data_IF_035763752453
#
_entry.id   IF_035763752453
#
_cell.length_a   1.000
_cell.length_b   1.000
_cell.length_c   1.000
_cell.angle_alpha   90.00
_cell.angle_beta   90.00
_cell.angle_gamma   90.00
#
_symmetry.space_group_name_H-M   'P 1'
#
loop_
_entity.id
_entity.type
_entity.pdbx_description
1 polymer ?
2 non-polymer ?
3 water ?
#
# COMPACT_ATOMS: atom_id res chain seq x y z
N UNK A 1 4.31 -9.58 1.48
CA UNK A 1 5.38 -9.58 0.46
C UNK A 1 5.59 -8.18 -0.10
N UNK A 2 4.71 -7.26 0.28
CA UNK A 2 4.84 -5.88 -0.14
C UNK A 2 6.20 -5.40 0.38
N UNK A 3 6.69 -6.05 1.42
CA UNK A 3 7.98 -5.71 2.00
C UNK A 3 9.10 -6.00 1.02
N UNK A 4 9.10 -7.21 0.46
CA UNK A 4 10.14 -7.58 -0.52
C UNK A 4 10.04 -6.68 -1.74
N UNK A 5 8.81 -6.47 -2.24
CA UNK A 5 8.59 -5.62 -3.40
C UNK A 5 9.20 -4.23 -3.21
N UNK A 6 8.98 -3.66 -2.03
CA UNK A 6 9.51 -2.35 -1.74
C UNK A 6 11.03 -2.34 -1.77
N UNK A 7 11.65 -3.40 -1.23
CA UNK A 7 13.11 -3.50 -1.21
C UNK A 7 13.66 -3.54 -2.63
N UNK A 8 13.03 -4.33 -3.49
CA UNK A 8 13.46 -4.43 -4.89
C UNK A 8 13.38 -3.06 -5.56
N UNK A 9 12.29 -2.35 -5.31
CA UNK A 9 12.08 -1.04 -5.91
C UNK A 9 13.23 -0.12 -5.57
N UNK A 10 13.58 -0.08 -4.29
CA UNK A 10 14.68 0.75 -3.83
C UNK A 10 15.97 0.32 -4.49
N UNK A 11 16.22 -0.98 -4.52
CA UNK A 11 17.45 -1.51 -5.11
C UNK A 11 17.57 -1.19 -6.59
N UNK A 12 16.46 -1.24 -7.31
CA UNK A 12 16.46 -1.00 -8.75
C UNK A 12 16.33 0.46 -9.22
N UNK A 13 15.47 1.22 -8.57
CA UNK A 13 15.23 2.61 -8.97
C UNK A 13 15.92 3.64 -8.08
N UNK A 14 16.42 3.21 -6.93
CA UNK A 14 17.07 4.13 -6.02
C UNK A 14 16.05 4.98 -5.27
N UNK A 15 14.77 4.66 -5.46
CA UNK A 15 13.69 5.39 -4.82
C UNK A 15 12.90 4.45 -3.92
N UNK A 16 12.33 4.97 -2.84
CA UNK A 16 11.52 4.13 -1.98
C UNK A 16 10.14 4.14 -2.63
N UNK A 17 9.38 3.05 -2.49
CA UNK A 17 8.04 3.00 -3.09
C UNK A 17 7.16 4.20 -2.75
N UNK A 18 7.18 4.64 -1.50
CA UNK A 18 6.40 5.81 -1.10
C UNK A 18 7.34 7.00 -1.01
N UNK A 19 6.96 8.14 -1.61
CA UNK A 19 5.74 8.42 -2.37
C UNK A 19 5.87 8.29 -3.89
N UNK A 20 7.07 7.99 -4.39
CA UNK A 20 7.31 7.90 -5.83
C UNK A 20 6.43 6.96 -6.65
N UNK A 21 6.14 5.77 -6.13
CA UNK A 21 5.34 4.82 -6.90
C UNK A 21 4.07 4.34 -6.22
N UNK A 22 3.82 4.76 -4.98
CA UNK A 22 2.62 4.29 -4.29
C UNK A 22 1.26 4.76 -4.85
N UNK A 23 1.26 5.74 -5.74
CA UNK A 23 -0.01 6.22 -6.31
C UNK A 23 0.20 6.87 -7.67
N UNK A 24 1.30 6.51 -8.33
CA UNK A 24 1.65 7.07 -9.62
C UNK A 24 0.67 6.66 -10.73
N UNK A 25 0.24 7.65 -11.52
CA UNK A 25 -0.65 7.38 -12.64
C UNK A 25 -1.94 6.62 -12.37
N UNK A 26 -2.40 5.88 -13.37
CA UNK A 26 -3.64 5.12 -13.26
C UNK A 26 -3.50 3.73 -12.67
N UNK A 27 -2.27 3.21 -12.59
CA UNK A 27 -2.11 1.85 -12.07
C UNK A 27 -1.13 1.58 -10.92
N UNK A 28 -0.15 2.45 -10.73
CA UNK A 28 0.80 2.22 -9.64
C UNK A 28 0.17 2.43 -8.27
N UNK A 29 0.20 1.39 -7.44
CA UNK A 29 -0.38 1.48 -6.11
C UNK A 29 -1.87 1.15 -6.16
N UNK A 30 -2.35 0.79 -7.35
CA UNK A 30 -3.76 0.46 -7.51
C UNK A 30 -4.40 1.17 -8.68
N UNK A 31 -5.55 0.64 -9.11
CA UNK A 31 -6.26 1.24 -10.22
C UNK A 31 -6.62 0.20 -11.27
N UNK A 32 -7.73 0.44 -11.98
CA UNK A 32 -8.20 -0.48 -13.00
C UNK A 32 -8.51 0.21 -14.33
N UNK A 33 -9.13 1.39 -14.29
CA UNK A 33 -9.44 2.12 -15.51
C UNK A 33 -8.19 2.80 -16.04
N UNK A 34 -8.00 2.74 -17.35
CA UNK A 34 -6.84 3.36 -17.95
C UNK A 34 -7.30 4.44 -18.91
N UNK A 35 -6.57 4.65 -20.01
CA UNK A 35 -5.35 3.90 -20.34
C UNK A 35 -4.16 4.31 -19.47
N UNK A 36 -3.11 3.48 -19.44
CA UNK A 36 -1.96 3.85 -18.62
C UNK A 36 -1.36 5.13 -19.17
N UNK A 37 -0.84 5.98 -18.30
CA UNK A 37 -0.30 7.26 -18.72
C UNK A 37 1.04 7.23 -19.43
N UNK A 38 1.92 6.31 -19.04
CA UNK A 38 3.25 6.21 -19.64
C UNK A 38 3.90 4.86 -19.42
N UNK A 39 5.20 4.77 -19.72
CA UNK A 39 5.96 3.52 -19.58
C UNK A 39 5.98 3.02 -18.14
N UNK A 40 6.18 3.94 -17.21
CA UNK A 40 6.20 3.59 -15.80
C UNK A 40 4.83 3.05 -15.39
N UNK A 41 3.77 3.73 -15.83
CA UNK A 41 2.41 3.32 -15.51
C UNK A 41 2.10 1.95 -16.11
N UNK A 42 2.62 1.69 -17.30
CA UNK A 42 2.40 0.41 -17.94
C UNK A 42 3.14 -0.69 -17.16
N UNK A 43 4.26 -0.34 -16.53
CA UNK A 43 5.00 -1.30 -15.72
C UNK A 43 4.06 -1.80 -14.61
N UNK A 44 3.38 -0.87 -13.96
CA UNK A 44 2.46 -1.20 -12.87
C UNK A 44 1.24 -2.01 -13.30
N UNK A 45 0.72 -1.71 -14.49
CA UNK A 45 -0.42 -2.46 -15.01
C UNK A 45 0.02 -3.91 -15.28
N UNK A 46 1.20 -4.06 -15.87
CA UNK A 46 1.72 -5.40 -16.15
C UNK A 46 1.97 -6.13 -14.81
N UNK A 47 2.36 -5.39 -13.78
CA UNK A 47 2.59 -6.02 -12.48
C UNK A 47 1.27 -6.52 -11.91
N UNK A 48 0.24 -5.70 -12.03
CA UNK A 48 -1.08 -6.06 -11.55
C UNK A 48 -1.55 -7.31 -12.29
N UNK A 49 -1.32 -7.33 -13.60
CA UNK A 49 -1.70 -8.46 -14.43
C UNK A 49 -0.93 -9.72 -14.01
N UNK A 50 0.34 -9.56 -13.68
CA UNK A 50 1.17 -10.67 -13.25
C UNK A 50 0.59 -11.28 -11.98
N UNK A 51 0.20 -10.43 -11.03
CA UNK A 51 -0.37 -10.94 -9.79
C UNK A 51 -1.65 -11.74 -10.06
N UNK A 52 -2.36 -11.37 -11.13
CA UNK A 52 -3.59 -12.07 -11.47
C UNK A 52 -3.31 -13.50 -11.94
N UNK A 53 -2.04 -13.82 -12.20
CA UNK A 53 -1.68 -15.16 -12.62
C UNK A 53 -1.37 -16.02 -11.41
N UNK A 54 -1.51 -15.44 -10.23
CA UNK A 54 -1.23 -16.15 -8.98
C UNK A 54 -2.46 -16.20 -8.08
N UNK A 55 -3.59 -16.68 -8.60
CA UNK A 55 -4.77 -16.72 -7.72
C UNK A 55 -4.65 -17.73 -6.58
N UNK A 56 -3.69 -18.65 -6.70
CA UNK A 56 -3.46 -19.66 -5.68
C UNK A 56 -2.53 -19.14 -4.60
N UNK A 57 -2.09 -17.89 -4.75
CA UNK A 57 -1.18 -17.28 -3.79
C UNK A 57 -1.72 -15.98 -3.20
N UNK A 58 -0.98 -15.41 -2.24
CA UNK A 58 -1.33 -14.14 -1.63
C UNK A 58 -0.11 -13.24 -1.81
N UNK A 59 0.08 -12.71 -3.04
CA UNK A 59 1.21 -11.84 -3.39
C UNK A 59 1.51 -10.61 -2.53
N UNK A 60 0.51 -10.10 -1.82
CA UNK A 60 0.74 -8.94 -0.98
C UNK A 60 1.24 -9.25 0.42
N UNK A 61 1.01 -10.48 0.88
CA UNK A 61 1.41 -10.86 2.24
C UNK A 61 2.35 -12.06 2.36
N UNK A 62 2.49 -12.84 1.29
CA UNK A 62 3.38 -14.00 1.33
C UNK A 62 4.83 -13.56 1.25
N UNK A 63 5.58 -13.78 2.33
CA UNK A 63 6.99 -13.41 2.38
C UNK A 63 7.83 -14.37 1.55
N UNK A 64 8.95 -13.87 1.01
CA UNK A 64 9.85 -14.72 0.24
C UNK A 64 11.27 -14.18 0.34
N UNK A 65 12.23 -14.96 -0.14
CA UNK A 65 13.63 -14.59 -0.09
C UNK A 65 14.22 -14.53 -1.50
N UNK A 66 15.16 -13.62 -1.72
CA UNK A 66 15.80 -13.48 -3.01
C UNK A 66 17.24 -12.97 -2.82
N UNK A 67 18.05 -13.11 -3.87
CA UNK A 67 19.44 -12.69 -3.86
C UNK A 67 19.73 -11.81 -5.07
N UNK A 68 20.94 -11.26 -5.13
CA UNK A 68 21.36 -10.43 -6.25
C UNK A 68 22.70 -10.92 -6.76
N UNK A 69 22.65 -11.75 -7.80
CA UNK A 69 23.84 -12.33 -8.41
C UNK A 69 24.25 -11.61 -9.69
N UNK A 70 25.40 -10.95 -9.65
CA UNK A 70 25.92 -10.22 -10.81
C UNK A 70 25.00 -9.04 -11.10
N UNK A 71 24.49 -8.41 -10.05
CA UNK A 71 23.60 -7.29 -10.23
C UNK A 71 22.19 -7.72 -10.64
N UNK A 72 21.97 -9.03 -10.75
CA UNK A 72 20.65 -9.53 -11.13
C UNK A 72 19.89 -10.13 -9.96
N UNK A 73 18.56 -10.02 -10.00
CA UNK A 73 17.72 -10.55 -8.95
C UNK A 73 17.54 -12.06 -9.15
N UNK A 74 17.84 -12.85 -8.13
CA UNK A 74 17.69 -14.31 -8.22
C UNK A 74 16.61 -14.77 -7.26
N UNK A 75 15.43 -15.08 -7.81
CA UNK A 75 14.30 -15.54 -6.99
C UNK A 75 14.47 -16.93 -6.40
N UNK A 76 13.95 -17.10 -5.18
CA UNK A 76 14.01 -18.38 -4.47
C UNK A 76 12.97 -19.35 -5.05
N UNK A 77 12.94 -20.57 -4.52
CA UNK A 77 12.00 -21.58 -5.00
C UNK A 77 11.45 -22.51 -3.93
N UNK A 78 11.52 -22.12 -2.65
CA UNK A 78 11.01 -22.98 -1.58
C UNK A 78 9.58 -23.45 -1.92
N UNK A 79 8.75 -22.53 -2.40
CA UNK A 79 7.39 -22.86 -2.81
C UNK A 79 7.16 -22.25 -4.19
N UNK A 80 6.15 -22.75 -4.90
CA UNK A 80 5.85 -22.24 -6.23
C UNK A 80 5.40 -20.78 -6.11
N UNK A 81 4.61 -20.48 -5.09
CA UNK A 81 4.11 -19.13 -4.88
C UNK A 81 5.21 -18.13 -4.61
N UNK A 82 6.16 -18.48 -3.75
CA UNK A 82 7.26 -17.60 -3.44
C UNK A 82 8.06 -17.30 -4.70
N UNK A 83 8.21 -18.32 -5.54
CA UNK A 83 8.94 -18.18 -6.80
C UNK A 83 8.19 -17.29 -7.79
N UNK A 84 6.92 -17.61 -8.03
CA UNK A 84 6.13 -16.83 -8.99
C UNK A 84 5.87 -15.40 -8.53
N UNK A 85 5.62 -15.20 -7.23
CA UNK A 85 5.40 -13.86 -6.72
C UNK A 85 6.68 -13.06 -6.89
N UNK A 86 7.79 -13.65 -6.49
CA UNK A 86 9.08 -12.98 -6.62
C UNK A 86 9.39 -12.57 -8.08
N UNK A 87 9.03 -13.42 -9.04
CA UNK A 87 9.30 -13.09 -10.45
C UNK A 87 8.45 -11.91 -10.93
N UNK A 88 7.27 -11.73 -10.36
CA UNK A 88 6.41 -10.61 -10.73
C UNK A 88 7.04 -9.32 -10.19
N UNK A 89 7.49 -9.36 -8.94
CA UNK A 89 8.09 -8.20 -8.30
C UNK A 89 9.41 -7.86 -8.99
N UNK A 90 10.20 -8.89 -9.28
CA UNK A 90 11.47 -8.67 -9.97
C UNK A 90 11.19 -7.92 -11.29
N UNK A 91 10.20 -8.40 -12.04
CA UNK A 91 9.84 -7.81 -13.31
C UNK A 91 9.43 -6.35 -13.23
N UNK A 92 8.61 -5.99 -12.24
CA UNK A 92 8.19 -4.60 -12.14
C UNK A 92 9.32 -3.67 -11.67
N UNK A 93 10.16 -4.16 -10.75
CA UNK A 93 11.28 -3.34 -10.25
C UNK A 93 12.24 -3.00 -11.38
N UNK A 94 12.55 -3.99 -12.21
CA UNK A 94 13.44 -3.80 -13.34
C UNK A 94 12.81 -2.86 -14.37
N UNK A 95 11.51 -3.00 -14.59
CA UNK A 95 10.78 -2.16 -15.55
C UNK A 95 10.77 -0.71 -15.09
N UNK A 96 10.60 -0.49 -13.79
CA UNK A 96 10.59 0.87 -13.27
C UNK A 96 11.97 1.50 -13.47
N UNK A 97 13.02 0.71 -13.32
CA UNK A 97 14.38 1.20 -13.53
C UNK A 97 14.59 1.58 -14.99
N UNK A 98 14.18 0.67 -15.89
CA UNK A 98 14.33 0.91 -17.31
C UNK A 98 13.64 2.19 -17.75
N UNK A 99 12.56 2.57 -17.08
CA UNK A 99 11.82 3.77 -17.45
C UNK A 99 11.98 4.97 -16.52
N UNK A 100 13.03 4.94 -15.71
CA UNK A 100 13.30 6.02 -14.77
C UNK A 100 13.41 7.37 -15.45
N UNK A 101 14.04 7.39 -16.62
CA UNK A 101 14.25 8.62 -17.36
C UNK A 101 13.01 9.34 -17.89
N UNK A 102 11.83 8.71 -17.83
CA UNK A 102 10.63 9.40 -18.30
C UNK A 102 9.61 9.56 -17.16
N UNK A 103 10.04 9.25 -15.95
CA UNK A 103 9.18 9.38 -14.77
C UNK A 103 8.67 10.82 -14.78
N UNK A 104 7.37 11.01 -14.60
CA UNK A 104 6.81 12.35 -14.62
C UNK A 104 6.23 12.74 -13.27
N UNK A 105 6.92 13.65 -12.58
CA UNK A 105 6.50 14.13 -11.28
C UNK A 105 5.03 14.55 -11.22
N UNK A 106 4.47 14.99 -12.34
CA UNK A 106 3.07 15.42 -12.31
C UNK A 106 2.07 14.27 -12.29
N UNK A 107 2.54 13.03 -12.33
CA UNK A 107 1.66 11.86 -12.28
C UNK A 107 1.80 11.14 -10.93
N UNK A 108 2.75 11.59 -10.11
CA UNK A 108 3.01 10.96 -8.82
C UNK A 108 1.75 10.85 -7.96
N UNK A 109 0.91 11.90 -7.97
CA UNK A 109 -0.32 11.90 -7.18
C UNK A 109 -1.54 12.07 -8.08
N UNK A 110 -1.59 11.29 -9.15
CA UNK A 110 -2.68 11.36 -10.11
C UNK A 110 -4.04 11.02 -9.50
N UNK A 111 -5.02 11.93 -9.59
CA UNK A 111 -6.35 11.65 -9.05
C UNK A 111 -6.95 10.51 -9.87
N UNK A 112 -7.33 9.43 -9.20
CA UNK A 112 -7.84 8.28 -9.92
C UNK A 112 -9.11 8.50 -10.71
N UNK A 113 -9.95 9.45 -10.30
CA UNK A 113 -11.18 9.69 -11.03
C UNK A 113 -10.91 10.32 -12.40
N UNK A 114 -9.64 10.55 -12.69
CA UNK A 114 -9.23 11.09 -14.00
C UNK A 114 -8.95 9.94 -14.95
N UNK A 115 -8.92 8.72 -14.42
CA UNK A 115 -8.69 7.54 -15.25
C UNK A 115 -10.11 7.08 -15.63
N UNK A 116 -10.54 7.45 -16.83
CA UNK A 116 -11.89 7.15 -17.31
C UNK A 116 -12.03 6.10 -18.40
N UNK A 117 -10.92 5.49 -18.81
CA UNK A 117 -11.01 4.48 -19.84
C UNK A 117 -11.62 3.19 -19.33
N UNK A 118 -11.86 2.23 -20.24
CA UNK A 118 -12.43 0.95 -19.85
C UNK A 118 -11.38 0.14 -19.09
N UNK A 119 -11.82 -0.91 -18.42
CA UNK A 119 -10.92 -1.79 -17.70
C UNK A 119 -10.51 -2.87 -18.70
N UNK A 120 -9.41 -2.65 -19.40
CA UNK A 120 -8.94 -3.61 -20.40
C UNK A 120 -8.49 -4.92 -19.79
N UNK A 121 -8.71 -6.02 -20.53
CA UNK A 121 -8.29 -7.32 -20.06
C UNK A 121 -6.77 -7.28 -20.01
N UNK A 122 -6.18 -8.23 -19.32
CA UNK A 122 -4.73 -8.30 -19.24
C UNK A 122 -4.20 -8.99 -20.48
N UNK B 1 -0.70 -7.68 7.15
CA UNK B 1 -2.17 -7.82 7.27
C UNK B 1 -2.91 -6.68 6.58
N UNK B 2 -2.29 -6.09 5.57
CA UNK B 2 -2.91 -5.01 4.80
C UNK B 2 -4.27 -5.48 4.31
N UNK B 3 -4.42 -6.79 4.12
CA UNK B 3 -5.67 -7.37 3.66
C UNK B 3 -6.75 -7.20 4.71
N UNK B 4 -6.42 -7.57 5.95
CA UNK B 4 -7.37 -7.44 7.04
C UNK B 4 -7.65 -5.96 7.34
N UNK B 5 -6.63 -5.12 7.24
CA UNK B 5 -6.83 -3.69 7.49
C UNK B 5 -7.80 -3.15 6.46
N UNK B 6 -7.69 -3.66 5.23
CA UNK B 6 -8.59 -3.24 4.18
C UNK B 6 -10.02 -3.68 4.45
N UNK B 7 -10.20 -4.91 4.93
CA UNK B 7 -11.56 -5.40 5.20
C UNK B 7 -12.19 -4.55 6.30
N UNK B 8 -11.41 -4.17 7.31
CA UNK B 8 -11.93 -3.35 8.39
C UNK B 8 -12.38 -1.98 7.88
N UNK B 9 -11.54 -1.36 7.06
CA UNK B 9 -11.84 -0.05 6.51
C UNK B 9 -13.13 -0.09 5.70
N UNK B 10 -13.29 -1.16 4.93
CA UNK B 10 -14.49 -1.35 4.11
C UNK B 10 -15.74 -1.44 4.98
N UNK B 11 -15.71 -2.33 5.96
CA UNK B 11 -16.85 -2.51 6.86
C UNK B 11 -17.22 -1.27 7.66
N UNK B 12 -16.21 -0.57 8.17
CA UNK B 12 -16.45 0.62 8.98
C UNK B 12 -16.78 1.93 8.25
N UNK B 13 -16.12 2.19 7.13
CA UNK B 13 -16.37 3.45 6.44
C UNK B 13 -17.26 3.35 5.20
N UNK B 14 -17.39 2.15 4.66
CA UNK B 14 -18.21 1.97 3.47
C UNK B 14 -17.41 2.38 2.25
N UNK B 15 -16.19 2.88 2.49
CA UNK B 15 -15.31 3.30 1.41
C UNK B 15 -14.27 2.22 1.18
N UNK B 16 -13.85 2.06 -0.07
CA UNK B 16 -12.82 1.07 -0.36
C UNK B 16 -11.49 1.77 -0.05
N UNK B 17 -10.60 1.12 0.72
CA UNK B 17 -9.30 1.73 1.04
C UNK B 17 -8.65 2.44 -0.14
N UNK B 18 -8.64 1.79 -1.31
CA UNK B 18 -8.11 2.43 -2.51
C UNK B 18 -9.35 2.83 -3.30
N UNK B 19 -9.41 4.09 -3.77
CA UNK B 19 -8.41 5.15 -3.60
C UNK B 19 -8.73 6.14 -2.47
N UNK B 20 -9.82 5.92 -1.75
CA UNK B 20 -10.22 6.87 -0.71
C UNK B 20 -9.29 7.12 0.47
N UNK B 21 -8.47 6.14 0.84
CA UNK B 21 -7.57 6.35 1.97
C UNK B 21 -6.11 6.00 1.75
N UNK B 22 -5.81 5.40 0.60
CA UNK B 22 -4.44 4.99 0.31
C UNK B 22 -3.40 6.10 0.18
N UNK B 23 -3.85 7.33 -0.06
CA UNK B 23 -2.91 8.46 -0.19
C UNK B 23 -3.52 9.76 0.38
N UNK B 24 -4.48 9.60 1.28
CA UNK B 24 -5.17 10.71 1.90
C UNK B 24 -4.31 11.58 2.82
N UNK B 25 -4.30 12.88 2.54
CA UNK B 25 -3.55 13.83 3.37
C UNK B 25 -2.06 13.57 3.53
N UNK B 26 -1.51 13.94 4.68
CA UNK B 26 -0.09 13.75 4.92
C UNK B 26 0.29 12.41 5.52
N UNK B 27 -0.67 11.68 6.08
CA UNK B 27 -0.34 10.41 6.74
C UNK B 27 -1.01 9.12 6.30
N UNK B 28 -2.17 9.21 5.65
CA UNK B 28 -2.84 7.99 5.23
C UNK B 28 -2.10 7.32 4.08
N UNK B 29 -1.74 6.05 4.27
CA UNK B 29 -1.02 5.34 3.24
C UNK B 29 0.47 5.66 3.22
N UNK B 30 0.93 6.39 4.23
CA UNK B 30 2.34 6.74 4.28
C UNK B 30 2.60 8.22 4.54
N UNK B 31 3.79 8.52 5.05
CA UNK B 31 4.15 9.89 5.34
C UNK B 31 4.53 10.07 6.80
N UNK B 32 5.62 10.79 7.07
CA UNK B 32 6.09 11.03 8.43
C UNK B 32 6.00 12.49 8.85
N UNK B 33 5.92 13.37 7.87
CA UNK B 33 5.87 14.81 8.14
C UNK B 33 4.48 15.42 8.03
N UNK B 34 4.15 16.27 8.99
CA UNK B 34 2.86 16.92 9.00
C UNK B 34 2.95 18.42 8.80
N UNK B 35 2.08 19.18 9.48
CA UNK B 35 1.08 18.62 10.38
C UNK B 35 -0.06 17.91 9.66
N UNK B 36 -0.80 17.05 10.37
CA UNK B 36 -1.92 16.33 9.75
C UNK B 36 -2.95 17.37 9.34
N UNK B 37 -3.58 17.15 8.18
CA UNK B 37 -4.55 18.10 7.66
C UNK B 37 -5.88 18.17 8.39
N UNK B 38 -6.36 17.02 8.91
CA UNK B 38 -7.63 16.97 9.63
C UNK B 38 -7.76 15.76 10.52
N UNK B 39 -8.98 15.53 11.01
CA UNK B 39 -9.25 14.41 11.88
C UNK B 39 -8.92 13.08 11.21
N UNK B 40 -9.33 12.93 9.95
CA UNK B 40 -9.07 11.70 9.21
C UNK B 40 -7.56 11.49 9.11
N UNK B 41 -6.83 12.56 8.83
CA UNK B 41 -5.39 12.47 8.71
C UNK B 41 -4.78 12.13 10.07
N UNK B 42 -5.37 12.64 11.15
CA UNK B 42 -4.86 12.35 12.48
C UNK B 42 -5.06 10.87 12.82
N UNK B 43 -6.13 10.28 12.30
CA UNK B 43 -6.38 8.86 12.51
C UNK B 43 -5.21 8.05 11.97
N UNK B 44 -4.79 8.39 10.76
CA UNK B 44 -3.70 7.70 10.10
C UNK B 44 -2.38 7.92 10.82
N UNK B 45 -2.18 9.12 11.33
CA UNK B 45 -0.97 9.42 12.09
C UNK B 45 -0.92 8.49 13.29
N UNK B 46 -2.06 8.36 13.97
CA UNK B 46 -2.15 7.50 15.14
C UNK B 46 -1.89 6.06 14.77
N UNK B 47 -2.25 5.68 13.55
CA UNK B 47 -2.07 4.31 13.12
C UNK B 47 -0.59 4.03 12.87
N UNK B 48 0.10 4.99 12.28
CA UNK B 48 1.53 4.86 12.01
C UNK B 48 2.25 4.71 13.35
N UNK B 49 1.86 5.54 14.31
CA UNK B 49 2.45 5.48 15.64
C UNK B 49 2.21 4.12 16.27
N UNK B 50 1.00 3.60 16.11
CA UNK B 50 0.65 2.29 16.67
C UNK B 50 1.56 1.21 16.09
N UNK B 51 1.77 1.26 14.77
CA UNK B 51 2.63 0.27 14.14
C UNK B 51 4.07 0.39 14.69
N UNK B 52 4.44 1.59 15.13
CA UNK B 52 5.78 1.80 15.70
C UNK B 52 5.96 1.00 16.99
N UNK B 53 4.87 0.61 17.63
CA UNK B 53 4.96 -0.16 18.87
C UNK B 53 5.08 -1.65 18.58
N UNK B 54 5.19 -2.00 17.30
CA UNK B 54 5.27 -3.40 16.90
C UNK B 54 6.57 -3.74 16.18
N UNK B 55 7.73 -3.35 16.75
CA UNK B 55 9.00 -3.65 16.09
C UNK B 55 9.30 -5.14 15.99
N UNK B 56 8.69 -5.92 16.88
CA UNK B 56 8.89 -7.36 16.88
C UNK B 56 7.93 -8.08 15.93
N UNK B 57 7.08 -7.30 15.26
CA UNK B 57 6.09 -7.88 14.34
C UNK B 57 6.19 -7.33 12.92
N UNK B 58 5.47 -7.99 12.01
CA UNK B 58 5.42 -7.61 10.59
C UNK B 58 3.95 -7.25 10.33
N UNK B 59 3.51 -6.07 10.78
CA UNK B 59 2.14 -5.59 10.62
C UNK B 59 1.54 -5.62 9.22
N UNK B 60 2.34 -5.31 8.22
CA UNK B 60 1.84 -5.30 6.86
C UNK B 60 1.58 -6.69 6.27
N UNK B 61 2.24 -7.73 6.80
CA UNK B 61 2.08 -9.07 6.26
C UNK B 61 1.55 -10.17 7.16
N UNK B 62 1.51 -9.94 8.48
CA UNK B 62 1.03 -10.97 9.40
C UNK B 62 -0.49 -11.08 9.33
N UNK B 63 -0.98 -12.23 8.89
CA UNK B 63 -2.41 -12.44 8.76
C UNK B 63 -3.09 -12.73 10.09
N UNK B 64 -4.33 -12.30 10.22
CA UNK B 64 -5.08 -12.54 11.43
C UNK B 64 -6.57 -12.55 11.13
N UNK B 65 -7.34 -13.05 12.07
CA UNK B 65 -8.78 -13.13 11.93
C UNK B 65 -9.45 -12.28 13.01
N UNK B 66 -10.62 -11.76 12.71
CA UNK B 66 -11.34 -10.95 13.69
C UNK B 66 -12.83 -11.20 13.54
N UNK B 67 -13.56 -10.93 14.62
CA UNK B 67 -15.00 -11.12 14.64
C UNK B 67 -15.65 -9.77 14.91
N UNK B 68 -16.97 -9.73 14.79
CA UNK B 68 -17.73 -8.52 15.06
C UNK B 68 -18.73 -8.93 16.12
N UNK B 69 -18.62 -8.31 17.28
CA UNK B 69 -19.47 -8.63 18.40
C UNK B 69 -20.29 -7.40 18.80
N UNK B 70 -21.59 -7.44 18.52
CA UNK B 70 -22.47 -6.34 18.85
C UNK B 70 -22.00 -5.06 18.15
N UNK B 71 -21.59 -5.18 16.89
CA UNK B 71 -21.14 -4.03 16.13
C UNK B 71 -19.72 -3.58 16.39
N UNK B 72 -19.01 -4.30 17.26
CA UNK B 72 -17.63 -3.93 17.56
C UNK B 72 -16.65 -4.98 17.05
N UNK B 73 -15.47 -4.51 16.64
CA UNK B 73 -14.44 -5.42 16.15
C UNK B 73 -13.82 -6.14 17.34
N UNK B 74 -13.74 -7.45 17.26
CA UNK B 74 -13.16 -8.26 18.33
C UNK B 74 -11.92 -8.97 17.81
N UNK B 75 -10.77 -8.54 18.30
CA UNK B 75 -9.50 -9.13 17.87
C UNK B 75 -9.17 -10.52 18.42
N UNK B 76 -8.54 -11.34 17.58
CA UNK B 76 -8.15 -12.71 17.95
C UNK B 76 -6.86 -12.67 18.78
N UNK B 77 -6.48 -13.82 19.32
CA UNK B 77 -5.25 -13.92 20.13
C UNK B 77 -4.39 -15.16 19.87
N UNK B 78 -4.36 -15.65 18.63
CA UNK B 78 -3.54 -16.83 18.34
C UNK B 78 -2.07 -16.52 18.66
N UNK B 79 -1.65 -15.28 18.42
CA UNK B 79 -0.29 -14.85 18.73
C UNK B 79 -0.34 -13.43 19.25
N UNK B 80 0.71 -13.02 19.97
CA UNK B 80 0.79 -11.69 20.52
C UNK B 80 0.80 -10.65 19.41
N UNK B 81 1.57 -10.92 18.36
CA UNK B 81 1.66 -10.00 17.23
C UNK B 81 0.30 -9.77 16.57
N UNK B 82 -0.37 -10.85 16.20
CA UNK B 82 -1.68 -10.75 15.55
C UNK B 82 -2.65 -9.91 16.38
N UNK B 83 -2.63 -10.12 17.69
CA UNK B 83 -3.49 -9.37 18.60
C UNK B 83 -3.20 -7.88 18.52
N UNK B 84 -1.93 -7.51 18.66
CA UNK B 84 -1.55 -6.10 18.63
C UNK B 84 -1.67 -5.45 17.27
N UNK B 85 -1.43 -6.21 16.21
CA UNK B 85 -1.56 -5.66 14.87
C UNK B 85 -3.04 -5.35 14.70
N UNK B 86 -3.87 -6.34 14.99
CA UNK B 86 -5.31 -6.22 14.88
C UNK B 86 -5.87 -5.03 15.67
N UNK B 87 -5.38 -4.80 16.90
CA UNK B 87 -5.87 -3.67 17.69
C UNK B 87 -5.51 -2.34 17.03
N UNK B 88 -4.32 -2.27 16.44
CA UNK B 88 -3.91 -1.05 15.77
C UNK B 88 -4.88 -0.77 14.61
N UNK B 89 -5.13 -1.80 13.81
CA UNK B 89 -6.04 -1.68 12.66
C UNK B 89 -7.46 -1.35 13.10
N UNK B 90 -7.90 -2.01 14.16
CA UNK B 90 -9.23 -1.77 14.70
C UNK B 90 -9.39 -0.28 15.04
N UNK B 91 -8.39 0.28 15.70
CA UNK B 91 -8.41 1.68 16.11
C UNK B 91 -8.54 2.63 14.93
N UNK B 92 -7.73 2.41 13.89
CA UNK B 92 -7.78 3.31 12.74
C UNK B 92 -9.10 3.19 11.98
N UNK B 93 -9.59 1.98 11.79
CA UNK B 93 -10.83 1.80 11.05
C UNK B 93 -11.98 2.55 11.74
N UNK B 94 -12.06 2.41 13.06
CA UNK B 94 -13.11 3.09 13.81
C UNK B 94 -12.96 4.60 13.81
N UNK B 95 -11.70 5.05 13.85
CA UNK B 95 -11.41 6.48 13.84
C UNK B 95 -11.78 7.08 12.48
N UNK B 96 -11.48 6.35 11.41
CA UNK B 96 -11.82 6.85 10.08
C UNK B 96 -13.34 7.01 9.97
N UNK B 97 -14.06 6.02 10.49
CA UNK B 97 -15.53 6.07 10.46
C UNK B 97 -16.08 7.29 11.21
N UNK B 98 -15.63 7.46 12.45
CA UNK B 98 -16.09 8.57 13.29
C UNK B 98 -15.89 9.94 12.68
N UNK B 99 -14.96 10.07 11.74
CA UNK B 99 -14.71 11.37 11.12
C UNK B 99 -15.10 11.45 9.65
N UNK B 100 -16.05 10.60 9.26
CA UNK B 100 -16.51 10.62 7.87
C UNK B 100 -17.18 11.95 7.53
N UNK B 101 -17.83 12.56 8.52
CA UNK B 101 -18.52 13.83 8.32
C UNK B 101 -17.60 14.98 7.89
N UNK B 102 -16.29 14.79 8.03
CA UNK B 102 -15.33 15.83 7.63
C UNK B 102 -14.36 15.35 6.56
N UNK B 103 -14.59 14.16 6.03
CA UNK B 103 -13.73 13.61 4.98
C UNK B 103 -13.66 14.62 3.84
N UNK B 104 -12.46 15.03 3.47
CA UNK B 104 -12.31 16.01 2.40
C UNK B 104 -11.73 15.42 1.12
N UNK B 105 -12.54 15.38 0.07
CA UNK B 105 -12.12 14.84 -1.22
C UNK B 105 -10.91 15.55 -1.84
N UNK B 106 -10.64 16.78 -1.42
CA UNK B 106 -9.50 17.48 -1.98
C UNK B 106 -8.20 17.05 -1.29
N UNK B 107 -8.32 16.14 -0.33
CA UNK B 107 -7.17 15.62 0.39
C UNK B 107 -6.89 14.17 0.00
N UNK B 108 -7.82 13.58 -0.74
CA UNK B 108 -7.69 12.19 -1.17
C UNK B 108 -6.35 11.92 -1.85
N UNK B 109 -5.92 12.83 -2.73
CA UNK B 109 -4.67 12.71 -3.45
C UNK B 109 -3.73 13.88 -3.12
N UNK B 110 -3.63 14.19 -1.84
CA UNK B 110 -2.80 15.29 -1.38
C UNK B 110 -1.32 15.10 -1.76
N UNK B 111 -0.76 16.03 -2.55
CA UNK B 111 0.66 15.84 -2.91
C UNK B 111 1.53 15.93 -1.64
N UNK B 112 2.27 14.86 -1.38
CA UNK B 112 3.11 14.78 -0.19
C UNK B 112 4.19 15.84 -0.06
N UNK B 113 4.55 16.50 -1.16
CA UNK B 113 5.57 17.53 -1.06
C UNK B 113 4.96 18.79 -0.44
N UNK B 114 3.69 18.70 -0.05
CA UNK B 114 3.03 19.83 0.61
C UNK B 114 3.12 19.65 2.12
N UNK B 115 3.60 18.49 2.55
CA UNK B 115 3.75 18.18 3.98
C UNK B 115 5.19 18.52 4.37
N UNK B 116 5.35 19.72 4.93
CA UNK B 116 6.66 20.29 5.32
C UNK B 116 7.17 20.15 6.76
N UNK B 117 6.27 20.08 7.72
CA UNK B 117 6.68 20.00 9.11
C UNK B 117 7.78 19.00 9.44
N UNK B 118 8.20 18.99 10.70
CA UNK B 118 9.22 18.06 11.12
C UNK B 118 8.51 16.76 11.46
N UNK B 119 9.28 15.72 11.74
CA UNK B 119 8.69 14.46 12.11
C UNK B 119 8.41 14.62 13.61
N UNK B 120 7.15 14.79 13.96
CA UNK B 120 6.79 14.97 15.36
C UNK B 120 6.74 13.64 16.09
N UNK B 121 7.28 13.62 17.30
CA UNK B 121 7.28 12.41 18.10
C UNK B 121 5.83 12.02 18.33
N UNK B 122 5.58 10.73 18.50
CA UNK B 122 4.21 10.25 18.72
C UNK B 122 3.74 10.60 20.13
#
# INVERSE_FOLDING_TARGET
SVVELGKMIIQETGKSPFPSYTSYGCFCGGGERGPPLDATDRCCLAHSCCYDTLPDCSPKTDRYKYKRENGEIICENSTSCKKRICECDKAVAVCLRKNLNTYNKKYTYYPNFWCKGDIEKC
SVVELGKMIIQETGKSPFPSYTSYGCFCGGGERGPPLDATDRCCLAHSCCYDTLPDCSPKTDRYKYKRENGEIICENSTSCKKRICECDKAVAVCLRKNLNTYNKKYTYYPNFWCKGDIEKC
#
